data_IF_579566153630
#
_entry.id   IF_579566153630
#
_cell.length_a   1.000
_cell.length_b   1.000
_cell.length_c   1.000
_cell.angle_alpha   90.00
_cell.angle_beta   90.00
_cell.angle_gamma   90.00
#
_symmetry.space_group_name_H-M   'P 1'
#
loop_
_entity.id
_entity.type
_entity.pdbx_description
1 polymer ?
#
# COMPACT_ATOMS: atom_id res chain seq x y z
N UNK A 1 -1.49 -78.44 -35.98
CA UNK A 1 -2.94 -79.24 -35.75
C UNK A 1 -3.61 -77.70 -35.39
N UNK A 2 -3.94 -77.43 -36.62
CA UNK A 2 -5.26 -77.87 -37.65
C UNK A 2 -6.31 -77.69 -36.85
N UNK A 3 -6.93 -76.81 -36.95
CA UNK A 3 -8.65 -76.51 -36.37
C UNK A 3 -9.40 -76.15 -37.61
N UNK A 4 -10.37 -76.85 -38.15
CA UNK A 4 -11.09 -76.55 -39.71
C UNK A 4 -12.54 -76.34 -38.70
N UNK A 5 -12.88 -74.60 -39.52
CA UNK A 5 -13.92 -74.63 -38.99
C UNK A 5 -14.96 -74.99 -39.97
N UNK A 6 -15.55 -76.14 -40.24
CA UNK A 6 -16.54 -76.76 -40.80
C UNK A 6 -17.68 -77.02 -40.07
N UNK A 7 -18.69 -75.72 -40.43
CA UNK A 7 -20.02 -75.63 -39.80
C UNK A 7 -21.60 -76.36 -40.38
N UNK A 8 -21.16 -77.56 -39.85
CA UNK A 8 -22.03 -78.71 -40.43
C UNK A 8 -21.55 -79.65 -41.29
N UNK A 9 -21.57 -81.23 -40.48
CA UNK A 9 -21.36 -82.37 -41.66
C UNK A 9 -22.29 -83.11 -41.85
N UNK A 10 -23.11 -83.00 -43.00
CA UNK A 10 -23.74 -84.00 -43.48
C UNK A 10 -23.40 -84.87 -44.73
N UNK A 11 -23.16 -85.86 -44.79
CA UNK A 11 -22.90 -87.27 -45.81
C UNK A 11 -23.16 -87.05 -47.01
N UNK A 12 -22.12 -86.13 -47.85
CA UNK A 12 -22.16 -86.33 -49.12
C UNK A 12 -20.91 -85.71 -49.86
N UNK A 13 -20.15 -86.43 -49.88
CA UNK A 13 -18.63 -85.95 -50.58
C UNK A 13 -18.82 -84.70 -51.61
N UNK A 14 -18.70 -83.91 -51.69
CA UNK A 14 -18.33 -82.53 -52.31
C UNK A 14 -17.07 -81.83 -51.96
N UNK A 15 -16.02 -82.11 -52.39
CA UNK A 15 -14.79 -81.08 -51.97
C UNK A 15 -15.15 -79.74 -52.70
N UNK A 16 -15.83 -78.93 -51.44
CA UNK A 16 -15.74 -77.58 -51.92
C UNK A 16 -14.60 -76.73 -51.78
N UNK A 17 -14.15 -76.26 -52.59
CA UNK A 17 -13.05 -75.52 -52.80
C UNK A 17 -13.27 -74.02 -51.93
N UNK A 18 -12.84 -74.02 -50.95
CA UNK A 18 -12.87 -73.16 -50.47
C UNK A 18 -12.20 -71.80 -50.41
N UNK A 19 -12.69 -70.92 -50.86
CA UNK A 19 -12.47 -69.91 -51.04
C UNK A 19 -11.86 -69.36 -50.35
N UNK A 20 -10.47 -68.69 -50.08
CA UNK A 20 -9.39 -68.43 -48.98
C UNK A 20 -9.35 -67.14 -48.69
N UNK A 21 -10.63 -66.64 -48.57
CA UNK A 21 -10.90 -65.54 -47.61
C UNK A 21 -10.61 -65.84 -46.22
N UNK A 22 -9.98 -65.04 -45.72
CA UNK A 22 -9.52 -65.13 -44.26
C UNK A 22 -10.44 -65.16 -43.17
N UNK A 23 -10.38 -66.10 -42.16
CA UNK A 23 -11.68 -66.23 -41.29
C UNK A 23 -12.30 -64.82 -40.45
N UNK A 24 -13.04 -64.65 -40.30
CA UNK A 24 -13.73 -63.05 -39.10
C UNK A 24 -13.14 -63.35 -38.02
N UNK A 25 -12.03 -61.99 -37.78
CA UNK A 25 -11.61 -62.36 -36.33
C UNK A 25 -12.16 -60.57 -35.76
N UNK A 26 -13.17 -60.74 -34.63
CA UNK A 26 -13.21 -59.49 -34.34
C UNK A 26 -12.22 -58.64 -33.73
N UNK A 27 -12.23 -57.50 -33.60
CA UNK A 27 -10.99 -56.87 -33.06
C UNK A 27 -11.21 -56.45 -31.68
N UNK A 28 -9.50 -57.25 -30.68
CA UNK A 28 -9.58 -56.98 -29.53
C UNK A 28 -9.00 -55.78 -29.29
N UNK A 29 -10.04 -55.27 -27.63
CA UNK A 29 -8.87 -54.20 -27.09
C UNK A 29 -7.39 -54.58 -26.70
N UNK A 30 -6.49 -53.49 -26.85
CA UNK A 30 -5.17 -53.57 -26.03
C UNK A 30 -5.84 -53.24 -24.25
N UNK A 31 -4.77 -53.46 -23.41
CA UNK A 31 -4.76 -52.96 -22.23
C UNK A 31 -4.57 -51.62 -22.56
N UNK A 32 -5.44 -50.79 -21.50
CA UNK A 32 -5.59 -49.48 -21.31
C UNK A 32 -3.69 -48.90 -20.79
N UNK A 33 -3.47 -47.92 -21.58
CA UNK A 33 -2.51 -47.47 -21.18
C UNK A 33 -2.44 -46.53 -19.15
N UNK A 34 -1.34 -46.23 -18.97
CA UNK A 34 -1.57 -45.06 -17.62
C UNK A 34 -2.54 -43.93 -18.31
N UNK A 35 -2.76 -43.56 -17.19
CA UNK A 35 -2.86 -41.93 -17.27
C UNK A 35 -2.05 -41.03 -17.71
N UNK A 36 -1.89 -40.46 -18.30
CA UNK A 36 -0.85 -39.06 -18.51
C UNK A 36 -0.95 -37.99 -17.42
N UNK A 37 -0.15 -37.13 -17.87
CA UNK A 37 -0.15 -35.68 -16.56
C UNK A 37 -1.43 -35.04 -16.42
N UNK A 38 -1.60 -34.35 -16.05
CA UNK A 38 -2.78 -33.67 -15.87
C UNK A 38 -2.97 -32.76 -16.66
N UNK A 39 -3.68 -32.18 -17.30
CA UNK A 39 -3.94 -31.34 -18.92
C UNK A 39 -3.30 -29.72 -18.16
N UNK A 40 -3.75 -29.47 -17.50
CA UNK A 40 -3.50 -28.31 -17.00
C UNK A 40 -2.18 -27.97 -15.59
N UNK A 41 -1.24 -27.51 -15.96
CA UNK A 41 -0.02 -27.42 -14.97
C UNK A 41 -0.65 -27.02 -13.01
N UNK A 42 -1.98 -26.42 -13.08
CA UNK A 42 -2.96 -26.14 -11.91
C UNK A 42 -3.99 -26.08 -12.27
N UNK A 43 -4.72 -26.11 -10.60
CA UNK A 43 -6.11 -25.85 -10.69
C UNK A 43 -6.64 -27.64 -11.41
N UNK A 44 -8.02 -27.53 -11.68
CA UNK A 44 -8.55 -28.49 -12.49
C UNK A 44 -8.46 -28.71 -13.86
N UNK A 45 -7.67 -29.90 -13.92
CA UNK A 45 -8.24 -30.53 -15.40
C UNK A 45 -8.22 -31.95 -15.37
N UNK A 46 -7.75 -32.81 -16.45
CA UNK A 46 -8.21 -34.19 -16.91
C UNK A 46 -6.90 -34.55 -17.09
N UNK A 47 -6.87 -36.15 -16.53
CA UNK A 47 -6.44 -36.46 -17.24
C UNK A 47 -6.67 -38.05 -18.92
N UNK A 48 -5.81 -38.18 -19.58
CA UNK A 48 -6.39 -38.82 -20.52
C UNK A 48 -5.48 -40.41 -20.31
N UNK A 49 -6.17 -41.42 -20.67
CA UNK A 49 -5.73 -42.29 -20.87
C UNK A 49 -6.10 -43.72 -22.26
N UNK A 50 -5.37 -43.59 -23.05
CA UNK A 50 -6.11 -44.74 -24.36
C UNK A 50 -5.84 -46.05 -24.18
N UNK A 51 -6.75 -46.67 -25.27
CA UNK A 51 -6.47 -48.30 -25.74
C UNK A 51 -6.73 -48.65 -27.18
N UNK A 52 -5.62 -49.68 -27.82
CA UNK A 52 -5.55 -49.27 -29.16
C UNK A 52 -6.92 -50.52 -29.67
N UNK A 53 -7.42 -50.81 -30.80
CA UNK A 53 -8.06 -52.15 -31.29
C UNK A 53 -6.80 -52.54 -32.28
N UNK A 54 -6.46 -53.42 -31.92
CA UNK A 54 -5.10 -54.10 -31.85
C UNK A 54 -4.70 -55.23 -31.20
N UNK A 55 -5.88 -56.36 -30.13
CA UNK A 55 -4.74 -57.21 -29.87
C UNK A 55 -6.21 -58.04 -29.58
N UNK A 56 -6.61 -58.91 -30.50
CA UNK A 56 -6.13 -58.91 -31.58
C UNK A 56 -6.19 -58.37 -32.88
N UNK A 57 -6.00 -58.25 -34.12
CA UNK A 57 -6.34 -57.14 -34.90
C UNK A 57 -7.25 -57.72 -35.67
N UNK A 58 -8.31 -56.73 -36.65
CA UNK A 58 -9.41 -57.17 -36.87
C UNK A 58 -8.68 -57.94 -38.47
N UNK A 59 -9.93 -59.04 -38.86
CA UNK A 59 -9.57 -59.35 -40.01
C UNK A 59 -10.64 -60.10 -40.47
N UNK A 60 -10.76 -60.52 -42.12
CA UNK A 60 -11.52 -60.75 -42.59
C UNK A 60 -12.90 -59.77 -42.90
N UNK A 61 -13.90 -59.93 -42.26
CA UNK A 61 -15.36 -59.64 -42.16
C UNK A 61 -15.43 -59.21 -40.54
N UNK A 62 -14.74 -59.33 -39.57
CA UNK A 62 -14.77 -59.32 -38.33
C UNK A 62 -14.99 -57.21 -37.87
N UNK A 63 -15.41 -57.84 -36.25
CA UNK A 63 -16.02 -56.25 -36.08
C UNK A 63 -15.38 -55.20 -35.61
N UNK A 64 -15.43 -54.32 -35.71
CA UNK A 64 -14.47 -53.18 -34.60
C UNK A 64 -14.50 -53.35 -33.35
N UNK A 65 -13.67 -52.41 -32.60
CA UNK A 65 -13.90 -52.79 -31.48
C UNK A 65 -15.09 -51.94 -30.55
N UNK A 66 -15.94 -52.61 -29.53
CA UNK A 66 -16.89 -51.73 -29.02
C UNK A 66 -16.12 -50.57 -28.35
N UNK A 67 -16.91 -49.28 -28.24
CA UNK A 67 -16.63 -48.38 -26.79
C UNK A 67 -15.52 -47.28 -27.74
N UNK A 68 -14.98 -46.73 -26.35
CA UNK A 68 -13.84 -45.45 -26.63
C UNK A 68 -12.72 -45.97 -26.64
N UNK A 69 -11.95 -45.42 -27.74
CA UNK A 69 -10.52 -45.41 -27.71
C UNK A 69 -9.63 -45.01 -26.32
N UNK A 70 -10.27 -43.79 -25.72
CA UNK A 70 -10.06 -43.08 -24.98
C UNK A 70 -10.80 -42.81 -24.03
N UNK A 71 -10.28 -42.42 -22.49
CA UNK A 71 -11.08 -42.39 -21.16
C UNK A 71 -10.70 -41.13 -20.25
N UNK A 72 -11.03 -40.44 -19.91
CA UNK A 72 -11.16 -39.17 -19.21
C UNK A 72 -11.25 -39.26 -17.95
N UNK A 73 -10.25 -38.73 -17.14
CA UNK A 73 -10.49 -38.71 -15.39
C UNK A 73 -10.31 -37.67 -15.09
N UNK A 74 -11.02 -36.56 -14.04
CA UNK A 74 -10.42 -35.15 -13.31
C UNK A 74 -9.02 -35.32 -12.32
N UNK A 75 -8.73 -34.38 -12.47
CA UNK A 75 -7.60 -34.24 -11.75
C UNK A 75 -7.57 -33.21 -11.49
N UNK A 76 -6.80 -32.54 -10.19
CA UNK A 76 -6.49 -31.27 -9.23
C UNK A 76 -4.97 -30.80 -9.57
N UNK A 77 -4.66 -30.40 -10.14
CA UNK A 77 -2.66 -29.95 -10.16
C UNK A 77 -2.42 -29.30 -8.95
N UNK A 78 -1.36 -28.97 -8.70
CA UNK A 78 -1.14 -27.90 -7.76
C UNK A 78 -2.29 -26.62 -7.66
N UNK A 79 -2.15 -25.60 -6.57
CA UNK A 79 -3.08 -24.59 -6.72
C UNK A 79 -3.12 -23.26 -7.65
N UNK A 80 -3.07 -22.97 -8.72
CA UNK A 80 -3.37 -21.94 -9.35
C UNK A 80 -2.20 -20.46 -8.85
N UNK A 81 -1.59 -19.59 -9.15
CA UNK A 81 -0.74 -18.59 -8.69
C UNK A 81 -2.49 -17.11 -8.92
N UNK A 82 -2.31 -16.66 -8.02
CA UNK A 82 -3.25 -15.77 -7.83
C UNK A 82 -2.55 -14.08 -7.87
N UNK A 83 -2.67 -13.24 -9.23
CA UNK A 83 -1.56 -12.29 -9.31
C UNK A 83 -2.80 -11.14 -8.32
N UNK A 84 -1.75 -10.25 -7.01
CA UNK A 84 -2.48 -9.59 -6.00
C UNK A 84 -2.91 -8.39 -7.24
N UNK A 85 -3.71 -7.59 -6.50
CA UNK A 85 -4.35 -6.81 -7.17
C UNK A 85 -4.99 -5.68 -6.28
N UNK A 86 -5.09 -4.68 -6.13
CA UNK A 86 -4.61 -3.35 -5.39
C UNK A 86 -6.65 -3.00 -4.75
N UNK A 87 -6.53 -3.20 -4.00
CA UNK A 87 -8.06 -2.55 -2.91
C UNK A 87 -8.28 -1.82 -3.40
N UNK A 88 -9.50 -1.27 -3.35
CA UNK A 88 -9.58 0.28 -3.14
C UNK A 88 -8.71 1.13 -2.06
N UNK A 89 -8.72 2.06 -2.21
CA UNK A 89 -8.15 3.09 -1.32
C UNK A 89 -8.62 3.63 -0.07
N UNK A 90 -7.60 2.81 1.05
CA UNK A 90 -7.67 2.99 2.28
C UNK A 90 -8.54 4.49 3.00
N UNK A 91 -9.89 4.12 3.04
CA UNK A 91 -10.43 4.72 4.41
C UNK A 91 -10.74 6.59 2.95
N UNK A 92 -11.23 7.29 3.69
CA UNK A 92 -11.02 9.14 3.10
C UNK A 92 -9.75 9.06 3.82
N UNK A 93 -9.27 10.29 2.64
CA UNK A 93 -7.69 10.87 2.82
C UNK A 93 -7.72 11.22 5.00
N UNK A 94 -6.22 11.32 4.79
CA UNK A 94 -6.00 11.67 6.32
C UNK A 94 -6.25 13.25 6.87
N UNK A 95 -6.10 13.42 7.84
CA UNK A 95 -6.57 14.54 7.96
C UNK A 95 -5.16 15.56 7.67
N UNK A 96 -5.38 16.82 7.44
CA UNK A 96 -4.82 17.66 6.25
C UNK A 96 -3.35 18.45 7.52
N UNK A 97 -2.25 18.06 7.03
CA UNK A 97 -1.11 18.57 8.35
C UNK A 97 -0.83 20.18 8.44
N UNK A 98 -1.67 20.49 7.97
CA UNK A 98 -2.17 21.93 8.39
C UNK A 98 -3.04 22.50 8.21
N UNK A 99 -3.50 23.48 8.65
CA UNK A 99 -5.17 23.69 8.35
C UNK A 99 -5.36 25.38 7.89
N UNK A 100 -4.38 25.90 7.00
CA UNK A 100 -3.98 26.32 6.37
C UNK A 100 -2.56 26.99 6.05
N UNK A 101 -2.37 27.81 4.91
CA UNK A 101 -0.53 28.40 4.76
C UNK A 101 -0.42 26.52 3.27
N UNK A 102 -0.73 25.91 3.45
CA UNK A 102 -0.37 24.84 2.81
C UNK A 102 0.31 23.59 3.74
N UNK A 103 -1.12 22.56 3.55
CA UNK A 103 -0.36 21.41 4.24
C UNK A 103 -0.57 20.03 2.87
N UNK A 104 -0.53 18.77 3.63
CA UNK A 104 -0.21 17.82 2.91
C UNK A 104 -1.40 16.78 3.49
N UNK A 105 -2.05 16.05 2.64
CA UNK A 105 -2.79 14.62 3.23
C UNK A 105 -2.47 13.50 2.37
N UNK A 106 -2.28 12.58 3.26
CA UNK A 106 -2.12 11.00 2.68
C UNK A 106 -3.36 9.98 2.58
N UNK A 107 -2.94 8.87 1.89
CA UNK A 107 -3.64 7.84 1.80
C UNK A 107 -3.56 6.61 1.31
N UNK A 108 -3.59 5.07 2.13
CA UNK A 108 -2.63 3.99 1.62
C UNK A 108 -3.67 3.09 1.32
N UNK A 109 -3.44 2.17 0.29
CA UNK A 109 -4.00 0.85 -0.10
C UNK A 109 -3.27 0.07 0.00
N UNK A 110 -3.97 -1.39 0.05
CA UNK A 110 -3.59 -2.98 0.42
C UNK A 110 -3.64 -3.72 -1.17
N UNK A 111 -2.70 -4.55 -1.06
CA UNK A 111 -2.54 -5.61 -2.17
C UNK A 111 -3.54 -6.42 -2.14
N UNK A 112 -4.84 -6.51 -1.55
CA UNK A 112 -5.90 -7.59 -0.83
C UNK A 112 -7.04 -7.48 -1.29
N UNK A 113 -7.04 -7.24 -3.11
CA UNK A 113 -8.14 -7.31 -3.34
C UNK A 113 -8.04 -7.78 -4.90
N UNK A 114 -7.82 -9.44 -5.59
CA UNK A 114 -7.11 -10.11 -4.16
C UNK A 114 -6.07 -9.74 -3.83
N UNK A 115 -5.30 -10.58 -2.76
CA UNK A 115 -4.08 -10.65 -2.23
C UNK A 115 -3.33 -11.76 -3.19
N UNK A 116 -2.73 -11.88 -3.22
CA UNK A 116 -1.57 -12.69 -4.34
C UNK A 116 -1.24 -13.72 -3.24
N UNK A 117 -1.64 -15.16 -3.99
CA UNK A 117 -0.92 -16.18 -3.34
C UNK A 117 -0.37 -17.51 -4.56
N UNK A 118 -0.19 -18.33 -3.93
CA UNK A 118 0.10 -19.70 -4.54
C UNK A 118 1.24 -19.46 -5.99
N UNK A 119 2.36 -18.21 -5.55
CA UNK A 119 3.43 -17.77 -6.01
C UNK A 119 3.46 -16.21 -7.26
N UNK A 120 1.59 -16.19 -6.94
CA UNK A 120 1.26 -14.97 -8.13
C UNK A 120 1.97 -13.42 -7.40
N UNK A 121 2.29 -12.95 -8.81
CA UNK A 121 2.88 -11.40 -8.39
C UNK A 121 2.16 -10.62 -7.66
N UNK A 122 2.93 -10.00 -6.55
CA UNK A 122 2.56 -8.29 -5.79
C UNK A 122 1.97 -7.31 -6.66
N UNK A 123 1.31 -6.22 -6.21
CA UNK A 123 0.53 -5.94 -7.49
C UNK A 123 2.01 -4.56 -7.62
N UNK A 124 1.15 -3.81 -8.79
CA UNK A 124 2.58 -3.25 -9.16
C UNK A 124 2.01 -1.30 -9.11
N UNK A 125 2.81 -0.60 -8.28
CA UNK A 125 2.89 0.73 -8.67
C UNK A 125 3.32 1.11 -6.87
N UNK A 126 2.38 2.53 -6.52
CA UNK A 126 2.72 2.86 -5.00
C UNK A 126 1.34 2.32 -4.60
N UNK A 127 1.30 2.12 -3.27
CA UNK A 127 0.87 2.07 -1.87
C UNK A 127 0.35 3.17 -1.54
N UNK A 128 1.15 4.47 -1.41
CA UNK A 128 0.95 5.41 -0.65
C UNK A 128 0.35 6.76 -1.77
N UNK A 129 -0.83 7.54 -1.59
CA UNK A 129 -1.00 8.56 -2.51
C UNK A 129 -1.07 10.18 -1.44
N UNK A 130 -0.19 11.28 -1.92
CA UNK A 130 -0.46 12.51 -1.36
C UNK A 130 -0.43 13.30 -2.17
N UNK A 131 -1.53 14.36 -1.21
CA UNK A 131 -1.70 15.35 -1.93
C UNK A 131 -1.85 16.74 -0.99
N UNK A 132 -2.13 18.12 -1.62
CA UNK A 132 -1.62 19.41 -1.24
C UNK A 132 -3.31 19.63 -0.82
N UNK A 133 -3.49 20.03 0.52
CA UNK A 133 -4.57 20.70 1.10
C UNK A 133 -4.43 21.94 1.61
N UNK A 134 -5.66 22.79 2.10
CA UNK A 134 -5.71 23.73 3.12
C UNK A 134 -4.21 25.22 2.43
N UNK A 135 -4.45 25.43 1.18
CA UNK A 135 -3.75 25.82 0.50
C UNK A 135 -4.07 27.64 0.68
N UNK A 136 -5.20 27.71 1.56
CA UNK A 136 -5.49 29.12 1.70
C UNK A 136 -4.55 29.61 2.52
N UNK A 137 -4.42 31.48 2.39
CA UNK A 137 -3.35 31.78 3.86
C UNK A 137 -4.35 31.81 5.13
N UNK A 138 -3.25 31.64 6.00
CA UNK A 138 -3.62 31.73 7.59
C UNK A 138 -4.38 32.96 7.73
N UNK A 139 -4.99 32.99 8.25
CA UNK A 139 -5.68 34.41 8.84
C UNK A 139 -4.73 35.47 9.72
N UNK A 140 -4.73 36.60 9.68
CA UNK A 140 -3.34 37.67 10.16
C UNK A 140 -3.35 37.81 11.23
N UNK A 141 -2.59 37.43 11.90
CA UNK A 141 -2.49 37.67 13.38
C UNK A 141 -1.72 39.56 13.46
N UNK A 142 -2.80 40.12 14.69
CA UNK A 142 -2.29 41.72 14.54
C UNK A 142 -1.13 41.20 16.04
N UNK A 143 -0.01 41.97 16.00
CA UNK A 143 1.23 42.14 17.25
C UNK A 143 0.03 42.82 18.59
N UNK A 144 0.82 42.03 19.31
CA UNK A 144 0.38 42.21 20.75
C UNK A 144 1.85 42.65 21.31
N UNK A 145 1.49 43.94 22.20
CA UNK A 145 2.85 44.01 23.69
C UNK A 145 2.58 42.85 24.23
N UNK A 146 3.92 42.89 24.79
CA UNK A 146 3.54 42.36 26.60
C UNK A 146 3.35 43.47 27.19
N UNK A 147 3.33 43.33 28.45
CA UNK A 147 3.53 43.97 29.43
C UNK A 147 4.71 44.91 29.99
N UNK A 148 5.01 46.54 30.13
CA UNK A 148 5.54 46.65 30.39
C UNK A 148 6.70 46.10 31.38
N UNK A 149 8.16 45.98 31.19
CA UNK A 149 8.58 45.61 32.24
C UNK A 149 8.57 46.83 33.61
N UNK A 150 9.16 46.56 34.90
CA UNK A 150 9.57 47.48 35.86
C UNK A 150 10.28 48.54 34.99
N UNK A 151 10.36 49.29 36.05
CA UNK A 151 10.89 50.54 35.16
C UNK A 151 12.69 50.18 36.36
N UNK A 152 13.65 50.26 35.30
CA UNK A 152 15.29 50.23 35.79
C UNK A 152 14.98 51.55 37.03
N UNK A 153 16.52 50.83 37.78
CA UNK A 153 16.93 52.09 38.62
C UNK A 153 17.35 53.09 38.06
N UNK A 154 17.77 54.40 39.03
CA UNK A 154 18.31 55.50 38.04
C UNK A 154 19.48 55.29 37.76
N UNK A 155 19.72 55.57 36.31
CA UNK A 155 20.76 55.85 35.77
C UNK A 155 21.65 57.35 36.44
N UNK A 156 22.87 57.12 37.13
CA UNK A 156 23.60 58.14 37.71
C UNK A 156 24.03 59.31 36.41
N UNK A 157 24.39 58.76 35.16
CA UNK A 157 25.25 59.40 34.43
C UNK A 157 23.77 60.32 33.18
N UNK A 158 23.14 59.40 32.85
CA UNK A 158 21.81 60.09 32.00
C UNK A 158 20.87 60.65 32.83
N UNK A 159 20.70 60.59 33.82
CA UNK A 159 19.36 60.69 35.05
C UNK A 159 18.22 60.31 34.89
N UNK A 160 17.75 59.16 34.20
CA UNK A 160 17.07 58.61 33.38
C UNK A 160 16.40 56.96 34.10
N UNK A 161 15.39 57.08 34.33
CA UNK A 161 15.02 55.85 34.15
C UNK A 161 14.31 54.93 33.07
N UNK A 162 14.59 53.58 32.53
CA UNK A 162 14.17 53.18 31.34
C UNK A 162 13.11 52.09 31.51
N UNK A 163 12.28 51.51 30.72
CA UNK A 163 11.48 50.47 30.64
C UNK A 163 11.20 49.80 29.02
N UNK A 164 11.19 49.02 29.15
CA UNK A 164 10.70 48.21 28.09
C UNK A 164 9.90 47.01 27.56
N UNK A 165 9.40 46.83 26.39
CA UNK A 165 8.62 46.18 26.08
C UNK A 165 8.63 45.01 25.00
N UNK A 166 8.12 44.29 24.70
CA UNK A 166 8.24 43.15 23.03
C UNK A 166 7.10 43.17 22.85
N UNK A 167 7.03 42.91 21.07
CA UNK A 167 6.19 42.65 20.57
C UNK A 167 5.44 41.09 19.99
N UNK A 168 5.51 40.45 21.25
CA UNK A 168 5.17 38.47 20.91
C UNK A 168 4.10 38.31 21.95
N UNK A 169 3.20 39.00 22.47
CA UNK A 169 2.03 38.79 22.83
C UNK A 169 0.84 39.35 22.02
N UNK A 170 0.31 38.67 21.07
CA UNK A 170 0.93 38.14 20.40
C UNK A 170 1.86 38.26 19.40
N UNK A 171 3.17 37.51 18.65
CA UNK A 171 3.98 38.29 17.63
C UNK A 171 3.14 38.63 16.47
N UNK A 172 3.18 39.65 15.81
CA UNK A 172 2.35 39.88 14.14
C UNK A 172 2.75 38.65 13.45
N UNK A 173 1.57 37.98 12.81
CA UNK A 173 2.28 36.90 11.63
C UNK A 173 1.37 37.23 10.42
N UNK A 174 1.41 36.12 9.32
CA UNK A 174 0.52 36.11 8.35
C UNK A 174 0.38 37.75 7.77
N UNK A 175 0.69 38.69 7.77
CA UNK A 175 0.82 39.95 7.25
C UNK A 175 0.26 40.71 8.00
N UNK A 176 -0.43 39.92 9.83
CA UNK A 176 -0.70 41.37 10.22
C UNK A 176 -0.21 42.22 11.23
N UNK A 177 -0.68 43.37 10.87
CA UNK A 177 0.08 44.66 11.39
C UNK A 177 0.86 44.25 12.76
N UNK A 178 1.90 45.23 12.80
CA UNK A 178 2.77 44.88 13.69
C UNK A 178 2.03 45.90 14.83
N UNK A 179 3.23 45.92 16.25
CA UNK A 179 2.91 46.99 17.59
C UNK A 179 2.94 48.31 16.97
N UNK A 180 2.17 48.85 17.24
CA UNK A 180 2.33 50.55 17.12
C UNK A 180 2.70 51.09 18.19
N UNK A 181 3.78 52.06 18.09
CA UNK A 181 4.52 53.10 19.54
C UNK A 181 5.87 52.28 19.87
N UNK A 182 6.27 52.84 21.01
CA UNK A 182 7.32 52.47 21.33
C UNK A 182 7.62 51.45 22.30
N UNK A 183 8.81 50.60 21.46
CA UNK A 183 9.41 49.61 22.45
C UNK A 183 10.15 49.66 23.84
N UNK A 184 10.59 51.18 24.31
CA UNK A 184 11.56 51.74 25.35
C UNK A 184 10.54 52.62 25.36
N UNK A 185 11.09 52.75 27.26
CA UNK A 185 10.54 54.34 27.52
C UNK A 185 11.01 54.62 28.30
N UNK A 186 11.50 56.18 28.60
CA UNK A 186 12.19 56.52 29.50
C UNK A 186 11.69 57.79 30.06
N UNK A 187 12.21 58.18 31.44
CA UNK A 187 11.59 59.35 31.58
C UNK A 187 12.67 59.82 33.06
N UNK A 188 12.40 61.14 33.39
CA UNK A 188 14.02 61.55 34.08
C UNK A 188 13.40 60.89 35.59
N UNK A 189 14.84 61.01 36.30
CA UNK A 189 15.09 60.31 37.57
C UNK A 189 14.25 61.83 38.78
N UNK A 190 14.06 61.43 40.04
CA UNK A 190 13.59 62.79 40.59
C UNK A 190 14.82 63.24 40.71
N UNK A 191 14.90 64.76 41.23
CA UNK A 191 16.14 65.71 40.93
C UNK A 191 16.99 64.81 42.27
N UNK A 192 16.50 64.43 43.13
CA UNK A 192 17.56 64.13 44.17
C UNK A 192 17.92 63.23 44.44
N UNK A 193 17.97 62.05 43.38
CA UNK A 193 18.49 60.65 42.79
C UNK A 193 19.50 60.74 42.06
N UNK A 194 19.32 62.23 40.88
CA UNK A 194 20.33 62.35 39.83
C UNK A 194 21.62 63.19 40.91
N UNK A 195 21.40 64.45 41.34
CA UNK A 195 22.43 64.78 41.98
C UNK A 195 23.42 64.33 43.30
N UNK A 196 22.98 63.12 43.74
CA UNK A 196 24.19 62.26 44.20
C UNK A 196 25.07 62.15 43.36
N UNK A 197 25.17 61.84 42.15
CA UNK A 197 26.61 61.69 41.40
C UNK A 197 27.41 63.13 41.33
N UNK A 198 27.13 64.27 41.38
CA UNK A 198 27.28 65.80 41.78
C UNK A 198 27.54 66.11 43.03
N UNK A 199 26.77 65.46 44.30
CA UNK A 199 26.99 65.51 45.45
C UNK A 199 28.62 64.76 46.11
N UNK A 200 28.48 63.49 45.61
CA UNK A 200 29.50 62.48 45.72
C UNK A 200 31.08 63.09 45.44
N UNK A 201 31.27 63.90 44.04
CA UNK A 201 32.09 64.62 43.37
C UNK A 201 32.43 65.57 44.02
N UNK A 202 31.49 66.60 45.07
CA UNK A 202 31.42 68.04 45.45
C UNK A 202 32.63 67.53 46.71
N UNK A 203 31.83 66.59 47.27
CA UNK A 203 31.97 66.23 48.87
C UNK A 203 31.27 66.74 49.79
N UNK A 204 29.62 67.06 49.69
CA UNK A 204 29.14 67.22 50.66
C UNK A 204 27.87 66.22 51.39
N UNK A 205 28.16 66.42 52.34
CA UNK A 205 27.08 65.60 53.13
C UNK A 205 25.75 65.64 53.05
N UNK A 206 24.99 65.57 52.48
CA UNK A 206 23.14 65.85 52.73
C UNK A 206 22.51 64.70 53.34
N UNK A 207 22.42 65.31 54.81
CA UNK A 207 21.68 64.19 56.25
C UNK A 207 20.34 64.39 55.68
N UNK A 208 19.60 63.05 55.48
CA UNK A 208 18.05 62.35 55.55
C UNK A 208 17.33 62.80 54.23
N UNK A 209 17.46 62.03 53.41
CA UNK A 209 15.84 61.40 52.54
C UNK A 209 16.14 60.10 52.33
N UNK A 210 14.44 59.49 52.39
CA UNK A 210 14.19 58.33 52.33
C UNK A 210 15.22 57.44 50.86
N UNK A 211 15.98 56.65 51.28
CA UNK A 211 16.62 55.73 49.94
C UNK A 211 15.31 54.72 49.12
N UNK A 212 14.30 54.99 49.50
CA UNK A 212 13.41 53.64 48.71
C UNK A 212 13.22 53.57 47.68
N UNK A 213 13.27 54.52 46.78
CA UNK A 213 13.11 54.23 45.39
C UNK A 213 14.01 55.43 44.68
N UNK A 214 15.23 55.62 45.28
CA UNK A 214 16.40 55.27 43.63
C UNK A 214 16.88 53.70 44.08
#
# INVERSE_FOLDING_TARGET
MRDNCCSTCEPNIAVQSCSHEPCPVDGGWTSWSEYGPCTKTCGEGVQVRSRICGDPPIQGKGRPCPGPASEFRECIAKQCPVDGQWGSWCCTWSDCSATCGGGRRSRVRDCNNPAPSNGGKNCTGKNTQEEECNTQPCPAVRGGWTMWSEWSPCNKVTCQVTRSRSCKKPSPANGGEPCTGPKEQSRNCLLLCCVDGLIEKLGLEVTSYNWYKC
#
